data_IF_714352895045
#
_entry.id   IF_714352895045
#
_cell.length_a   1.000
_cell.length_b   1.000
_cell.length_c   1.000
_cell.angle_alpha   90.00
_cell.angle_beta   90.00
_cell.angle_gamma   90.00
#
_symmetry.space_group_name_H-M   'P 1'
#
loop_
_entity.id
_entity.type
_entity.pdbx_description
1 polymer ?
#
# COMPACT_ATOMS: atom_id res chain seq x y z
N UNK A 1 13.21 -2.37 -3.70
CA UNK A 1 12.45 -3.30 -3.13
C UNK A 1 11.92 -4.03 -2.00
N UNK A 2 10.54 -3.51 -1.46
CA UNK A 2 10.01 -3.51 -0.68
C UNK A 2 10.50 -4.67 0.65
N UNK A 3 9.89 -5.65 -0.19
CA UNK A 3 9.84 -7.08 0.09
C UNK A 3 8.69 -7.95 -0.95
N UNK A 4 8.58 -9.46 -0.76
CA UNK A 4 8.17 -10.31 -1.25
C UNK A 4 6.66 -9.54 -0.97
N UNK A 5 5.52 -10.05 -2.58
CA UNK A 5 4.42 -9.38 -2.06
C UNK A 5 3.59 -10.67 -2.79
N UNK A 6 2.34 -11.23 -1.86
CA UNK A 6 1.43 -12.14 -1.88
C UNK A 6 0.88 -11.78 -2.80
N UNK A 7 -0.18 -10.11 -2.69
CA UNK A 7 -1.03 -10.23 -3.45
C UNK A 7 -1.52 -8.30 -3.22
N UNK A 8 -2.06 -7.80 -4.30
CA UNK A 8 -2.09 -6.57 -4.40
C UNK A 8 -3.91 -6.26 -5.04
N UNK A 9 -4.72 -5.79 -4.54
CA UNK A 9 -5.73 -5.17 -4.19
C UNK A 9 -6.24 -3.72 -5.20
N UNK A 10 -6.11 -3.71 -6.51
CA UNK A 10 -6.84 -1.93 -6.68
C UNK A 10 -7.99 -1.72 -6.54
N UNK A 11 -8.03 -0.52 -5.70
CA UNK A 11 -9.56 -0.25 -5.33
C UNK A 11 -10.43 0.31 -6.39
N UNK A 12 -11.69 -0.41 -7.03
CA UNK A 12 -12.14 0.14 -7.81
C UNK A 12 -13.64 0.67 -7.46
N UNK A 13 -13.70 1.83 -8.01
CA UNK A 13 -14.96 2.18 -7.83
C UNK A 13 -16.51 1.54 -8.68
N UNK A 14 -18.46 1.90 -8.66
CA UNK A 14 -19.20 1.44 -9.40
C UNK A 14 -18.67 1.00 -10.50
N UNK A 15 -18.43 2.26 -11.24
CA UNK A 15 -17.88 2.13 -12.69
C UNK A 15 -16.65 1.92 -13.02
N UNK A 16 -16.19 0.71 -12.07
CA UNK A 16 -14.99 -0.25 -12.32
C UNK A 16 -14.10 1.04 -12.92
N UNK A 17 -14.01 2.04 -12.25
CA UNK A 17 -12.29 2.82 -12.54
C UNK A 17 -12.24 2.81 -11.12
N UNK A 18 -10.78 2.85 -11.63
CA UNK A 18 -9.66 3.35 -10.05
C UNK A 18 -9.84 4.12 -9.41
N UNK A 19 -9.39 4.14 -7.76
CA UNK A 19 -10.02 4.79 -6.70
C UNK A 19 -8.43 5.39 -6.20
N UNK A 20 -7.38 5.20 -7.41
CA UNK A 20 -6.08 5.75 -6.96
C UNK A 20 -5.73 5.10 -5.70
N UNK A 21 -6.38 3.95 -5.28
CA UNK A 21 -5.29 3.55 -3.84
C UNK A 21 -5.73 1.99 -3.92
N UNK A 22 -4.75 0.93 -3.43
CA UNK A 22 -4.53 -0.38 -3.60
C UNK A 22 -4.75 -0.78 -2.02
N UNK A 23 -5.37 -2.25 -1.85
CA UNK A 23 -4.85 -2.79 -0.83
C UNK A 23 -3.74 -3.68 -0.93
N UNK A 24 -2.59 -4.01 -0.06
CA UNK A 24 -1.36 -4.78 -0.48
C UNK A 24 -1.27 -6.22 0.46
N UNK A 25 -0.84 -7.17 0.51
CA UNK A 25 -0.44 -8.02 1.21
C UNK A 25 0.92 -8.66 1.13
N UNK A 26 2.06 -8.02 2.35
CA UNK A 26 3.31 -8.82 1.96
C UNK A 26 3.55 -10.25 3.20
N UNK A 27 4.23 -10.92 2.66
CA UNK A 27 4.41 -12.70 3.07
C UNK A 27 5.09 -12.10 4.78
N UNK A 28 5.59 -11.04 4.40
CA UNK A 28 6.01 -11.32 6.16
C UNK A 28 5.66 -9.56 7.13
N UNK A 29 5.29 -10.13 8.08
CA UNK A 29 5.41 -8.65 9.12
C UNK A 29 6.50 -7.48 9.11
N UNK A 30 7.79 -8.00 9.13
CA UNK A 30 8.93 -7.46 9.12
C UNK A 30 8.99 -6.36 7.87
N UNK A 31 8.61 -7.07 7.06
CA UNK A 31 8.47 -6.21 5.09
C UNK A 31 7.52 -5.00 5.88
N UNK A 32 5.57 -5.84 6.49
CA UNK A 32 4.99 -4.16 6.42
C UNK A 32 5.54 -3.28 7.93
N UNK A 33 6.11 -3.66 8.52
CA UNK A 33 6.64 -2.52 9.88
C UNK A 33 7.70 -1.69 8.82
N UNK A 34 8.94 -2.11 7.97
CA UNK A 34 9.94 -1.23 7.67
C UNK A 34 8.95 -0.43 6.32
N UNK A 35 7.84 -0.57 5.39
CA UNK A 35 7.53 -0.45 4.39
C UNK A 35 6.71 0.96 5.47
N UNK A 36 5.60 0.69 6.09
CA UNK A 36 5.33 1.81 7.18
C UNK A 36 6.23 3.12 7.52
N UNK A 37 7.20 2.58 7.68
CA UNK A 37 8.49 3.34 8.98
C UNK A 37 9.57 3.94 7.54
N UNK A 38 9.48 3.72 7.17
CA UNK A 38 10.32 4.53 5.49
C UNK A 38 10.48 5.51 5.38
N UNK A 39 11.88 6.19 5.50
CA UNK A 39 12.13 7.40 5.64
C UNK A 39 13.30 7.52 3.97
N UNK A 40 13.30 8.02 3.16
CA UNK A 40 11.88 9.19 3.32
C UNK A 40 10.67 8.43 2.91
N UNK A 41 9.51 8.64 2.79
CA UNK A 41 8.27 8.45 2.83
C UNK A 41 8.42 7.70 1.14
N UNK A 42 7.50 6.38 0.68
CA UNK A 42 7.73 5.72 -0.67
C UNK A 42 6.71 7.17 -1.51
N UNK A 43 6.95 7.17 -2.64
CA UNK A 43 6.74 8.28 -3.13
C UNK A 43 5.60 7.39 -4.48
N UNK A 44 5.10 8.45 -5.19
CA UNK A 44 4.98 7.51 -6.40
C UNK A 44 4.39 9.04 -7.26
N UNK A 45 4.62 9.27 -8.56
CA UNK A 45 4.65 10.50 -9.02
C UNK A 45 5.05 11.46 -8.45
N UNK A 46 6.09 11.44 -7.89
CA UNK A 46 6.50 12.52 -7.31
C UNK A 46 5.50 13.41 -5.79
N UNK A 47 4.85 11.94 -5.31
CA UNK A 47 3.12 12.35 -4.44
C UNK A 47 3.65 11.15 -3.44
N UNK A 48 4.02 11.85 -2.35
CA UNK A 48 4.35 11.06 -1.05
C UNK A 48 3.18 10.39 -0.72
N UNK A 49 3.41 8.71 -0.50
CA UNK A 49 1.73 7.88 -0.42
C UNK A 49 1.18 8.00 0.79
N UNK A 50 0.04 7.91 1.19
CA UNK A 50 -0.39 7.91 2.78
C UNK A 50 -0.75 6.40 2.60
N UNK A 51 0.25 6.09 3.63
CA UNK A 51 0.25 4.55 3.54
C UNK A 51 0.09 3.97 5.23
N UNK A 52 -1.02 3.21 5.28
CA UNK A 52 -1.34 2.62 7.03
C UNK A 52 -1.92 1.51 6.57
N UNK A 53 -2.04 0.43 7.59
CA UNK A 53 -2.74 -0.81 8.34
C UNK A 53 -4.17 -0.55 7.65
N UNK A 54 -4.79 -2.19 7.20
CA UNK A 54 -5.76 -1.91 6.99
C UNK A 54 -6.94 -2.01 8.06
N UNK A 55 -6.76 -1.99 8.82
CA UNK A 55 -7.66 -2.03 10.29
C UNK A 55 -7.60 -0.63 10.88
N UNK A 56 -6.98 0.15 10.31
CA UNK A 56 -7.11 1.68 11.12
C UNK A 56 -8.45 2.16 9.49
N UNK A 57 -8.69 1.64 8.40
CA UNK A 57 -8.94 1.99 7.19
C UNK A 57 -10.64 1.82 6.93
N UNK A 58 -11.21 0.54 8.22
CA UNK A 58 -12.13 0.01 8.22
C UNK A 58 -12.75 0.91 9.65
#
# INVERSE_FOLDING_TARGET
>A
MYGTINFIRMQRGKNKKFKASVFTEFADFKTVDRFLKAKPKPTFEDRELLIMTKDRLL
#
